data_IF_064587351047
#
_entry.id   IF_064587351047
#
_cell.length_a   1.000
_cell.length_b   1.000
_cell.length_c   1.000
_cell.angle_alpha   90.00
_cell.angle_beta   90.00
_cell.angle_gamma   90.00
#
_symmetry.space_group_name_H-M   'P 1'
#
loop_
_entity.id
_entity.type
_entity.pdbx_description
1 polymer ?
#
# COMPACT_ATOMS: atom_id res chain seq x y z
N UNK A 1 -10.56 9.56 16.36
CA UNK A 1 -11.44 8.37 15.16
C UNK A 1 -10.36 8.18 14.32
N UNK A 2 -10.53 6.73 13.91
CA UNK A 2 -9.55 6.19 12.70
C UNK A 2 -10.39 6.97 11.35
N UNK A 3 -9.55 7.34 10.75
CA UNK A 3 -9.91 7.29 8.92
C UNK A 3 -8.94 6.61 8.28
N UNK A 4 -10.52 5.92 7.95
CA UNK A 4 -10.26 4.69 7.06
C UNK A 4 -10.29 5.38 5.29
N UNK A 5 -9.17 4.85 4.06
CA UNK A 5 -9.46 5.46 2.61
C UNK A 5 -8.79 3.88 2.00
N UNK A 6 -10.07 4.11 1.54
CA UNK A 6 -10.15 2.71 0.57
C UNK A 6 -9.38 3.45 -0.70
N UNK A 7 -8.36 2.48 -1.37
CA UNK A 7 -7.29 2.89 -2.68
C UNK A 7 -7.64 1.71 -3.79
N UNK A 8 -7.94 1.71 -4.90
CA UNK A 8 -8.14 0.44 -5.28
C UNK A 8 -7.63 1.17 -6.93
N UNK A 9 -6.86 0.49 -7.46
CA UNK A 9 -6.93 0.83 -9.25
C UNK A 9 -7.88 0.46 -9.95
N UNK A 10 -8.42 1.03 -10.69
CA UNK A 10 -8.88 0.08 -11.67
C UNK A 10 -8.67 0.63 -13.30
N UNK A 11 -8.98 -0.63 -13.88
CA UNK A 11 -9.49 0.05 -15.75
C UNK A 11 -10.68 0.65 -16.01
N UNK A 12 -10.74 1.55 -16.86
CA UNK A 12 -11.97 1.98 -17.14
C UNK A 12 -13.22 0.58 -17.27
N UNK A 13 -12.75 -0.19 -17.44
CA UNK A 13 -13.78 -1.29 -17.93
C UNK A 13 -14.17 -1.86 -16.44
N UNK A 14 -13.78 -1.44 -15.35
CA UNK A 14 -13.75 -1.80 -13.94
C UNK A 14 -12.71 -3.44 -13.23
N UNK A 15 -12.37 -3.57 -14.41
CA UNK A 15 -11.37 -4.57 -14.11
C UNK A 15 -10.33 -4.02 -13.23
N UNK A 16 -9.71 -5.10 -11.98
CA UNK A 16 -9.19 -4.82 -11.08
C UNK A 16 -7.86 -5.88 -11.09
N UNK A 17 -6.72 -5.86 -11.94
CA UNK A 17 -5.44 -6.59 -11.53
C UNK A 17 -4.18 -5.73 -11.47
N UNK A 18 -3.15 -6.51 -11.11
CA UNK A 18 -1.65 -5.92 -10.58
C UNK A 18 -0.94 -5.57 -11.53
N UNK A 19 -1.01 -6.65 -13.29
CA UNK A 19 -0.13 -6.55 -14.44
C UNK A 19 -1.35 -5.76 -15.41
N UNK A 20 -2.30 -5.16 -14.91
CA UNK A 20 -2.69 -4.45 -16.26
C UNK A 20 -3.06 -3.31 -15.74
N UNK A 21 -2.51 -2.46 -14.72
CA UNK A 21 -1.98 -1.00 -14.00
C UNK A 21 -1.26 -0.40 -15.51
N UNK A 22 -1.88 0.35 -16.26
CA UNK A 22 -0.88 1.51 -16.25
C UNK A 22 -0.81 2.77 -15.64
N UNK A 23 0.35 2.84 -15.08
CA UNK A 23 0.73 3.83 -13.96
C UNK A 23 2.29 4.85 -14.53
N UNK A 24 1.86 6.24 -14.90
CA UNK A 24 2.75 7.23 -14.79
C UNK A 24 3.08 7.77 -13.75
N UNK A 25 4.46 8.24 -14.07
CA UNK A 25 5.00 8.80 -12.58
C UNK A 25 4.48 10.05 -11.52
N UNK A 26 3.23 10.68 -12.14
CA UNK A 26 2.44 11.40 -11.24
C UNK A 26 1.31 10.26 -10.89
N UNK A 27 0.94 9.38 -11.07
CA UNK A 27 0.00 8.08 -10.33
C UNK A 27 1.02 7.46 -8.99
N UNK A 28 2.21 7.20 -9.46
CA UNK A 28 3.07 6.55 -8.71
C UNK A 28 3.33 7.31 -7.57
N UNK A 29 3.87 8.85 -8.18
CA UNK A 29 3.73 9.64 -6.90
C UNK A 29 2.85 9.87 -5.78
N UNK A 30 1.54 9.99 -6.32
CA UNK A 30 0.30 9.88 -5.51
C UNK A 30 -0.06 8.67 -4.67
N UNK A 31 0.19 7.51 -5.08
CA UNK A 31 0.33 6.14 -4.51
C UNK A 31 1.27 6.63 -3.37
N UNK A 32 2.72 6.81 -3.92
CA UNK A 32 3.77 6.83 -2.63
C UNK A 32 2.80 8.00 -1.31
N UNK A 33 2.69 8.89 -1.88
CA UNK A 33 1.91 10.25 -0.49
C UNK A 33 1.30 9.42 0.06
N UNK A 34 0.28 8.69 -0.59
CA UNK A 34 -0.90 8.12 -0.09
C UNK A 34 -0.20 6.90 1.08
N UNK A 35 0.76 6.07 0.29
CA UNK A 35 1.10 5.47 1.42
C UNK A 35 1.96 5.71 2.62
N UNK A 36 2.14 7.13 2.25
CA UNK A 36 3.48 7.45 3.61
C UNK A 36 2.71 8.30 4.43
N UNK A 37 1.31 9.13 3.88
CA UNK A 37 0.45 9.48 4.87
C UNK A 37 -0.73 8.76 6.08
N UNK A 38 0.15 7.33 5.68
CA UNK A 38 -0.99 6.74 6.28
C UNK A 38 0.02 5.72 7.64
N UNK A 39 -0.77 5.55 8.62
CA UNK A 39 -0.40 4.89 9.85
C UNK A 39 0.14 3.22 9.63
N UNK A 40 -0.98 3.00 9.03
CA UNK A 40 -1.56 1.16 9.40
C UNK A 40 -1.61 1.62 7.53
N UNK A 41 -1.23 0.08 6.81
CA UNK A 41 -1.59 -0.30 5.35
C UNK A 41 -2.28 -1.99 5.98
N UNK A 42 -3.18 -1.92 5.16
CA UNK A 42 -4.48 -3.29 5.36
C UNK A 42 -4.05 -3.65 4.26
N UNK A 43 -3.71 -5.09 3.98
CA UNK A 43 -3.90 -6.22 2.51
C UNK A 43 -4.50 -7.28 2.65
N UNK A 44 -5.61 -7.43 1.79
CA UNK A 44 -5.34 -9.14 1.92
C UNK A 44 -4.23 -9.93 1.57
N UNK A 45 -4.71 -11.43 1.77
CA UNK A 45 -3.12 -12.34 1.67
C UNK A 45 -2.50 -11.90 0.40
N UNK A 46 -3.69 -11.94 -0.74
CA UNK A 46 -2.56 -11.82 -2.06
C UNK A 46 -1.80 -10.74 -2.35
N UNK A 47 -2.44 -9.62 -2.02
CA UNK A 47 -1.87 -8.55 -2.15
C UNK A 47 -0.41 -8.35 -1.71
N UNK A 48 -0.74 -8.86 -0.20
CA UNK A 48 0.70 -8.46 0.68
C UNK A 48 1.65 -9.57 0.29
N UNK A 49 1.20 -10.38 -0.27
CA UNK A 49 2.30 -11.04 -0.59
C UNK A 49 3.09 -11.10 -1.63
N UNK A 50 2.14 -10.62 -3.16
CA UNK A 50 2.80 -9.47 -4.50
C UNK A 50 3.87 -8.24 -3.46
N UNK A 51 3.18 -7.91 -2.74
CA UNK A 51 3.92 -6.51 -2.68
C UNK A 51 5.72 -6.92 -1.18
N UNK A 52 5.04 -7.78 -0.62
CA UNK A 52 6.60 -8.09 0.17
C UNK A 52 7.98 -8.64 -0.72
N UNK A 53 7.29 -8.43 -1.92
CA UNK A 53 8.68 -8.65 -2.55
C UNK A 53 9.50 -7.99 -3.02
N UNK A 54 8.43 -6.54 -3.05
CA UNK A 54 9.22 -5.33 -3.11
C UNK A 54 9.42 -4.55 -1.59
N UNK A 55 9.17 -5.04 -0.63
CA UNK A 55 9.52 -4.34 0.53
C UNK A 55 9.99 -5.50 2.01
N UNK A 56 10.77 -6.47 1.12
CA UNK A 56 11.25 -7.83 2.30
C UNK A 56 11.53 -7.30 3.48
N UNK A 57 12.15 -5.84 3.90
CA UNK A 57 11.82 -5.36 5.44
C UNK A 57 10.75 -5.36 6.29
N UNK A 58 9.35 -5.38 5.47
CA UNK A 58 7.73 -5.49 5.92
C UNK A 58 7.90 -6.95 6.67
N UNK A 59 8.74 -7.97 6.20
CA UNK A 59 8.66 -9.07 6.78
C UNK A 59 9.12 -9.21 8.07
N UNK A 60 10.25 -8.72 8.55
CA UNK A 60 11.09 -8.25 9.24
C UNK A 60 10.44 -7.56 10.94
N UNK A 61 9.44 -8.71 11.55
CA UNK A 61 8.53 -8.38 12.49
C UNK A 61 9.31 -7.98 14.05
N UNK A 62 10.61 -7.71 13.80
CA UNK A 62 11.32 -7.18 14.92
C UNK A 62 10.35 -5.88 15.57
N UNK A 63 9.31 -6.41 16.13
CA UNK A 63 8.54 -5.71 17.45
C UNK A 63 7.33 -4.52 17.11
N UNK A 64 6.40 -4.62 16.36
CA UNK A 64 5.54 -3.68 17.06
C UNK A 64 4.97 -3.22 17.79
N UNK A 65 6.43 -2.34 19.33
CA UNK A 65 5.48 -1.79 20.07
C UNK A 65 4.83 -0.81 19.69
N UNK A 66 3.64 -1.09 20.11
CA UNK A 66 2.04 0.44 19.63
C UNK A 66 2.57 1.46 20.34
N UNK A 67 3.76 2.70 19.76
CA UNK A 67 3.68 4.08 19.60
C UNK A 67 4.73 4.58 18.56
N UNK A 68 3.41 5.47 17.79
CA UNK A 68 4.42 6.46 17.70
C UNK A 68 5.76 6.65 16.77
N UNK A 69 6.14 6.29 15.57
CA UNK A 69 7.33 6.42 14.79
C UNK A 69 7.42 8.14 14.55
N UNK A 70 8.17 8.79 15.05
CA UNK A 70 9.22 10.25 15.11
C UNK A 70 10.48 9.28 14.59
N UNK A 71 10.93 9.63 13.36
CA UNK A 71 11.59 9.81 12.74
C UNK A 71 11.56 10.14 11.42
#
# INVERSE_FOLDING_TARGET
>A
MAHVIHSINTMASGLCHHLDSVTGDEHLQYAIDLTLSAEVLIFGRNTFDLFTQFWPDALNRNGVEPKGMLI
#
